data_IF_168672578739
#
_entry.id   IF_168672578739
#
_cell.length_a   1.000
_cell.length_b   1.000
_cell.length_c   1.000
_cell.angle_alpha   90.00
_cell.angle_beta   90.00
_cell.angle_gamma   90.00
#
_symmetry.space_group_name_H-M   'P 1'
#
loop_
_entity.id
_entity.type
_entity.pdbx_description
1 polymer ?
#
# COMPACT_ATOMS: atom_id res chain seq x y z
N UNK A 1 6.76 6.75 -30.52
CA UNK A 1 5.11 7.38 -29.75
C UNK A 1 5.89 8.73 -28.78
N UNK A 2 5.04 9.38 -29.09
CA UNK A 2 5.02 10.60 -27.69
C UNK A 2 3.73 10.98 -27.00
N UNK A 3 4.05 11.19 -25.84
CA UNK A 3 2.88 12.12 -24.74
C UNK A 3 2.67 12.96 -25.23
N UNK A 4 0.91 13.07 -25.24
CA UNK A 4 0.15 14.55 -25.86
C UNK A 4 -0.27 15.16 -25.28
N UNK A 5 -1.02 14.54 -23.97
CA UNK A 5 -1.86 15.10 -22.87
C UNK A 5 -1.72 14.27 -21.54
N UNK A 6 -2.21 15.02 -20.71
CA UNK A 6 -2.06 14.53 -19.16
C UNK A 6 -3.14 15.14 -18.31
N UNK A 7 -4.25 14.28 -18.09
CA UNK A 7 -5.51 14.39 -17.33
C UNK A 7 -5.65 14.08 -15.78
N UNK A 8 -6.29 14.65 -15.37
CA UNK A 8 -6.09 13.84 -13.39
C UNK A 8 -7.66 14.21 -13.38
N UNK A 9 -7.79 13.16 -12.19
CA UNK A 9 -9.27 13.18 -11.24
C UNK A 9 -8.66 12.84 -10.19
N UNK A 10 -9.41 13.90 -9.27
CA UNK A 10 -9.91 13.49 -7.64
C UNK A 10 -10.88 12.53 -7.48
N UNK A 11 -11.15 11.81 -7.30
CA UNK A 11 -12.41 11.13 -7.22
C UNK A 11 -12.81 10.31 -5.37
N UNK A 12 -13.87 10.86 -5.05
CA UNK A 12 -14.53 10.68 -3.79
C UNK A 12 -14.41 8.99 -3.61
N UNK A 13 -14.09 8.99 -2.58
CA UNK A 13 -14.47 6.95 -1.69
C UNK A 13 -16.17 7.01 -1.26
N UNK A 14 -16.92 6.41 -1.54
CA UNK A 14 -18.12 6.79 -1.29
C UNK A 14 -18.06 5.47 0.24
N UNK A 15 -19.18 6.16 1.36
CA UNK A 15 -18.81 4.83 2.64
C UNK A 15 -19.22 3.31 2.01
N UNK A 16 -18.54 2.03 2.32
CA UNK A 16 -17.25 2.37 3.65
C UNK A 16 -16.40 2.87 3.85
N UNK A 17 -15.82 3.63 2.59
CA UNK A 17 -14.55 4.42 2.28
C UNK A 17 -13.24 3.51 2.63
N UNK A 18 -13.11 2.34 1.95
CA UNK A 18 -12.05 1.43 2.18
C UNK A 18 -11.18 1.94 1.38
N UNK A 19 -10.37 2.08 1.74
CA UNK A 19 -8.95 2.58 0.94
C UNK A 19 -8.60 3.80 0.69
N UNK A 20 -9.62 4.45 1.81
CA UNK A 20 -9.71 6.16 2.26
C UNK A 20 -10.71 6.77 1.80
N UNK A 21 -10.27 8.07 2.00
CA UNK A 21 -11.79 9.28 1.59
C UNK A 21 -11.78 9.78 -0.42
N UNK A 22 -10.56 9.12 -0.55
CA UNK A 22 -10.19 9.89 -2.16
C UNK A 22 -8.85 9.04 -3.03
N UNK A 23 -9.64 9.11 -4.23
CA UNK A 23 -8.50 8.21 -4.91
C UNK A 23 -7.92 9.28 -5.72
N UNK A 24 -6.50 9.33 -6.20
CA UNK A 24 -5.96 10.78 -7.13
C UNK A 24 -5.43 9.73 -8.63
N UNK A 25 -6.23 9.75 -9.93
CA UNK A 25 -6.20 9.23 -10.41
C UNK A 25 -5.43 10.00 -12.48
N UNK A 26 -4.78 9.44 -13.00
CA UNK A 26 -4.19 10.02 -13.77
C UNK A 26 -4.31 9.26 -14.95
N UNK A 27 -4.24 9.44 -16.12
CA UNK A 27 -4.33 9.49 -17.53
C UNK A 27 -3.11 10.19 -18.63
N UNK A 28 -2.60 9.35 -19.55
CA UNK A 28 -1.43 9.70 -20.22
C UNK A 28 -2.19 9.83 -21.58
N UNK A 29 -2.08 10.14 -22.53
CA UNK A 29 -2.74 9.91 -23.61
C UNK A 29 -1.27 10.10 -24.89
N UNK A 30 -1.28 9.30 -25.95
CA UNK A 30 0.03 9.51 -26.83
C UNK A 30 -0.76 10.04 -28.24
N UNK A 31 0.37 10.43 -29.04
CA UNK A 31 -0.11 10.77 -30.32
C UNK A 31 -0.26 9.77 -31.24
N UNK A 32 -0.48 8.55 -30.89
CA UNK A 32 -1.33 6.97 -31.30
C UNK A 32 -2.30 7.09 -30.67
N UNK A 33 -2.61 7.77 -29.85
CA UNK A 33 -4.33 7.61 -29.50
C UNK A 33 -3.78 5.77 -28.40
N UNK A 34 -3.06 5.50 -27.83
CA UNK A 34 -3.05 5.00 -26.53
C UNK A 34 -2.73 5.79 -25.73
N UNK A 35 -3.56 5.03 -24.57
CA UNK A 35 -4.00 5.78 -23.39
C UNK A 35 -3.68 4.90 -21.96
N UNK A 36 -2.82 5.10 -21.07
CA UNK A 36 -2.76 4.69 -20.16
C UNK A 36 -2.98 5.19 -18.59
N UNK A 37 -3.28 4.42 -17.65
CA UNK A 37 -3.29 5.39 -16.10
C UNK A 37 -2.37 4.62 -15.25
N UNK A 38 -2.48 5.54 -14.42
CA UNK A 38 -1.55 5.75 -13.02
C UNK A 38 -2.86 6.59 -12.00
N UNK A 39 -2.06 6.02 -10.70
CA UNK A 39 -2.59 6.57 -9.16
C UNK A 39 -1.60 6.85 -8.36
N UNK A 40 -1.53 7.99 -7.19
CA UNK A 40 -1.04 8.47 -6.62
C UNK A 40 -1.54 8.13 -5.07
N UNK A 41 -0.72 7.24 -4.47
CA UNK A 41 -1.18 7.25 -2.98
C UNK A 41 -0.63 8.58 -1.73
N UNK A 42 -1.45 9.58 -2.52
CA UNK A 42 -0.68 10.73 -1.18
C UNK A 42 -1.53 11.59 0.02
N UNK A 43 -1.39 11.03 0.90
CA UNK A 43 -1.92 11.60 2.59
C UNK A 43 -1.85 13.17 3.18
N UNK A 44 -0.54 13.66 2.16
CA UNK A 44 -0.19 14.36 3.07
C UNK A 44 -0.49 15.72 3.29
N UNK A 45 -0.78 16.21 1.82
CA UNK A 45 -1.54 17.38 1.46
C UNK A 45 -2.83 17.50 1.09
N UNK A 46 -3.86 17.83 0.39
CA UNK A 46 -5.45 17.93 0.08
C UNK A 46 -4.80 17.16 -1.21
N UNK A 47 -5.91 16.73 -2.00
CA UNK A 47 -5.69 15.35 -3.10
C UNK A 47 -5.78 16.22 -4.50
N UNK A 48 -6.55 17.85 -4.63
CA UNK A 48 -6.22 18.75 -5.49
C UNK A 48 -4.49 19.11 -5.83
N UNK A 49 -4.38 19.57 -4.48
CA UNK A 49 -2.80 20.35 -4.87
C UNK A 49 -1.78 19.13 -5.36
N UNK A 50 -2.16 17.52 -5.32
CA UNK A 50 -1.25 16.64 -5.50
C UNK A 50 -1.91 16.36 -7.11
N UNK A 51 -3.09 16.49 -7.54
CA UNK A 51 -3.44 16.32 -8.83
C UNK A 51 -2.59 17.46 -9.70
N UNK A 52 -2.79 18.76 -9.13
CA UNK A 52 -1.94 19.91 -9.92
C UNK A 52 -0.58 19.36 -9.76
N UNK A 53 -0.06 19.04 -9.14
CA UNK A 53 1.52 18.50 -9.18
C UNK A 53 1.63 17.62 -9.83
N UNK A 54 0.73 16.40 -9.83
CA UNK A 54 1.00 15.14 -11.41
C UNK A 54 0.98 15.80 -12.38
N UNK A 55 0.17 16.93 -12.87
CA UNK A 55 -0.01 17.62 -14.08
C UNK A 55 1.23 18.54 -14.18
N UNK A 56 1.76 19.37 -13.61
CA UNK A 56 3.17 20.06 -13.59
C UNK A 56 4.20 18.99 -14.09
N UNK A 57 4.49 18.40 -13.42
CA UNK A 57 5.66 17.05 -13.44
C UNK A 57 5.57 16.62 -14.70
N UNK A 58 4.04 15.92 -15.30
CA UNK A 58 3.75 15.73 -16.83
C UNK A 58 4.23 16.56 -17.76
N UNK A 59 4.16 17.34 -17.93
CA UNK A 59 4.23 19.02 -18.47
C UNK A 59 5.34 19.42 -18.70
N UNK A 60 6.30 18.80 -17.40
CA UNK A 60 7.74 19.20 -17.46
C UNK A 60 8.52 18.35 -18.19
N UNK A 61 7.92 17.19 -17.75
CA UNK A 61 9.18 15.92 -18.41
C UNK A 61 8.85 14.92 -18.78
N UNK A 62 7.34 14.72 -19.32
CA UNK A 62 6.64 13.53 -19.95
C UNK A 62 6.06 13.94 -21.55
N UNK A 63 5.55 14.90 -21.34
CA UNK A 63 4.57 15.70 -22.75
C UNK A 63 5.76 15.71 -23.62
N UNK A 64 5.54 15.45 -24.75
CA UNK A 64 6.43 15.59 -26.34
C UNK A 64 7.10 14.25 -25.73
N UNK A 65 7.71 13.52 -25.10
CA UNK A 65 8.46 12.43 -24.76
C UNK A 65 8.03 11.26 -25.30
N UNK A 66 8.89 10.35 -24.91
CA UNK A 66 8.59 8.71 -25.30
C UNK A 66 8.70 7.98 -24.22
N UNK A 67 7.16 7.40 -23.81
CA UNK A 67 6.59 6.86 -22.72
C UNK A 67 7.76 5.78 -22.23
N UNK A 68 8.44 5.25 -23.26
CA UNK A 68 9.24 4.04 -23.00
C UNK A 68 10.40 4.48 -22.08
N UNK A 69 10.58 6.04 -22.12
CA UNK A 69 12.14 6.95 -21.76
C UNK A 69 12.06 6.88 -19.72
N UNK A 70 11.20 5.71 -19.20
CA UNK A 70 11.39 5.61 -17.76
C UNK A 70 11.94 6.09 -16.63
N UNK A 71 13.50 5.55 -17.52
CA UNK A 71 14.76 5.81 -16.86
C UNK A 71 15.16 7.22 -16.19
N UNK A 72 14.87 7.71 -18.05
CA UNK A 72 14.80 8.81 -17.94
C UNK A 72 14.14 10.42 -17.65
N UNK A 73 12.71 9.48 -17.41
CA UNK A 73 11.84 10.39 -16.73
C UNK A 73 11.84 10.10 -15.47
N UNK A 74 12.10 9.37 -14.36
CA UNK A 74 12.90 9.50 -13.09
C UNK A 74 13.68 9.89 -12.93
N UNK A 75 14.98 9.97 -13.51
CA UNK A 75 16.01 10.97 -12.85
C UNK A 75 15.82 12.50 -13.14
N UNK A 76 15.11 12.42 -14.31
CA UNK A 76 14.96 14.05 -14.67
C UNK A 76 14.13 14.39 -13.22
N UNK A 77 12.74 14.10 -12.78
CA UNK A 77 11.73 14.71 -11.87
C UNK A 77 12.28 14.26 -10.50
N UNK A 78 13.20 13.27 -10.14
CA UNK A 78 14.12 12.66 -9.02
C UNK A 78 15.15 13.96 -9.08
N UNK A 79 16.19 14.81 -10.02
CA UNK A 79 17.03 15.55 -9.53
C UNK A 79 16.80 16.75 -9.89
N UNK A 80 15.96 16.98 -10.67
CA UNK A 80 15.57 18.31 -11.17
C UNK A 80 15.37 20.01 -10.05
N UNK A 81 15.46 20.34 -10.30
CA UNK A 81 15.75 21.95 -9.40
C UNK A 81 16.83 22.03 -8.37
N UNK A 82 17.85 20.92 -8.74
CA UNK A 82 19.17 20.68 -7.96
C UNK A 82 18.11 19.66 -6.34
N UNK A 83 16.92 19.41 -6.42
CA UNK A 83 16.28 18.08 -5.65
C UNK A 83 16.79 17.24 -5.75
N UNK A 84 17.50 16.77 -4.60
CA UNK A 84 18.05 14.93 -4.34
C UNK A 84 17.58 14.52 -4.13
N UNK A 85 16.53 14.85 -3.15
CA UNK A 85 15.52 13.77 -1.83
C UNK A 85 14.19 14.40 -2.09
N UNK A 86 13.64 14.15 -3.06
CA UNK A 86 12.14 14.53 -2.92
C UNK A 86 11.22 13.35 -1.76
N UNK A 87 10.66 14.46 -1.41
CA UNK A 87 9.75 13.62 -0.60
C UNK A 87 8.71 12.60 -0.85
N UNK A 88 7.90 11.88 -0.26
CA UNK A 88 6.99 10.65 -0.72
C UNK A 88 5.38 11.97 -1.67
N UNK A 89 5.28 13.39 -1.00
CA UNK A 89 4.50 13.65 -1.96
C UNK A 89 4.63 13.67 -3.77
N UNK A 90 5.79 14.03 -3.75
CA UNK A 90 6.38 14.64 -5.12
C UNK A 90 6.96 12.80 -5.69
N UNK A 91 7.44 11.84 -5.14
CA UNK A 91 7.56 10.49 -5.40
C UNK A 91 6.20 9.66 -5.50
N UNK A 92 5.27 9.74 -4.71
CA UNK A 92 3.41 10.01 -5.43
C UNK A 92 3.18 10.45 -6.34
N UNK A 93 3.47 11.29 -7.10
CA UNK A 93 3.11 12.38 -8.36
C UNK A 93 4.04 11.31 -9.50
N UNK A 94 5.75 10.87 -9.11
CA UNK A 94 6.41 10.24 -10.04
C UNK A 94 5.82 8.80 -9.90
N UNK A 95 5.07 8.11 -9.20
CA UNK A 95 4.72 6.88 -9.05
C UNK A 95 3.38 6.80 -10.18
N UNK A 96 2.43 7.78 -10.23
CA UNK A 96 1.52 7.96 -10.52
C UNK A 96 1.57 7.91 -12.21
N UNK A 97 2.49 8.82 -12.84
CA UNK A 97 3.18 8.81 -13.85
C UNK A 97 3.43 8.01 -14.67
N UNK A 98 4.61 7.40 -13.99
CA UNK A 98 5.38 6.15 -14.32
C UNK A 98 4.89 4.73 -14.60
N UNK A 99 3.56 4.48 -13.39
CA UNK A 99 2.59 3.36 -13.64
C UNK A 99 1.88 3.51 -15.10
N UNK A 100 1.50 4.99 -15.34
CA UNK A 100 0.79 5.30 -16.51
C UNK A 100 1.83 4.75 -18.05
N UNK A 101 2.98 5.46 -18.28
CA UNK A 101 4.16 4.78 -19.08
C UNK A 101 3.88 3.46 -18.93
N UNK A 102 3.84 2.60 -18.04
CA UNK A 102 4.11 1.09 -18.10
C UNK A 102 2.54 0.33 -18.58
N UNK A 103 1.61 1.11 -18.32
CA UNK A 103 0.30 0.71 -18.98
C UNK A 103 -0.11 1.08 -20.36
N UNK A 104 0.82 2.07 -20.78
CA UNK A 104 0.77 2.77 -22.03
C UNK A 104 1.77 1.75 -22.89
N UNK A 105 3.07 1.67 -22.75
CA UNK A 105 4.31 0.15 -23.05
C UNK A 105 3.63 -1.16 -23.34
N UNK A 106 2.96 -1.57 -22.03
CA UNK A 106 1.81 -2.95 -22.15
C UNK A 106 1.31 -3.12 -22.98
N UNK A 107 0.30 -1.95 -23.65
CA UNK A 107 -1.02 -1.94 -24.41
C UNK A 107 -0.61 -1.96 -25.57
N UNK A 108 0.95 -1.00 -25.77
CA UNK A 108 1.52 -0.76 -26.99
C UNK A 108 1.97 -2.48 -27.40
N UNK A 109 2.51 -2.95 -26.96
CA UNK A 109 2.91 -4.00 -26.74
C UNK A 109 2.22 -5.48 -27.14
N UNK A 110 1.13 -5.35 -26.91
CA UNK A 110 -0.58 -6.38 -26.70
C UNK A 110 0.02 -7.26 -25.48
N UNK A 111 0.61 -7.05 -24.42
CA UNK A 111 1.29 -7.82 -23.39
C UNK A 111 0.78 -7.16 -21.92
N UNK A 112 0.54 -7.76 -20.98
CA UNK A 112 0.36 -7.46 -19.39
C UNK A 112 1.71 -7.05 -18.99
N UNK A 113 1.74 -5.77 -18.43
CA UNK A 113 3.41 -5.61 -17.30
C UNK A 113 4.10 -6.94 -17.35
N UNK A 114 4.16 -7.44 -16.32
CA UNK A 114 4.03 -8.56 -15.73
C UNK A 114 4.98 -9.44 -16.82
N UNK A 115 5.19 -9.57 -18.30
CA UNK A 115 5.65 -10.21 -19.76
C UNK A 115 6.91 -9.67 -19.78
N UNK A 116 6.62 -8.17 -19.47
CA UNK A 116 7.75 -7.22 -19.73
C UNK A 116 8.77 -6.92 -19.08
N UNK A 117 8.57 -7.35 -17.55
CA UNK A 117 9.04 -7.10 -16.49
C UNK A 117 9.79 -8.80 -16.46
N UNK A 118 10.02 -9.66 -17.06
CA UNK A 118 10.60 -11.15 -16.93
C UNK A 118 9.96 -12.08 -16.80
N UNK A 119 8.58 -11.83 -16.69
CA UNK A 119 7.76 -12.89 -16.65
C UNK A 119 7.36 -13.36 -15.49
N UNK A 120 5.71 -14.30 -16.04
CA UNK A 120 5.02 -14.72 -14.69
C UNK A 120 6.15 -15.58 -13.51
N UNK A 121 6.55 -15.47 -12.48
CA UNK A 121 6.66 -16.37 -11.39
C UNK A 121 5.31 -16.91 -10.76
N UNK A 122 4.29 -16.20 -10.49
CA UNK A 122 3.43 -16.78 -9.89
C UNK A 122 1.94 -16.52 -10.32
N UNK A 123 1.55 -17.92 -10.52
CA UNK A 123 0.03 -17.54 -11.55
C UNK A 123 -0.95 -17.19 -10.46
N UNK A 124 -0.91 -17.53 -8.79
CA UNK A 124 -2.15 -16.46 -8.24
C UNK A 124 -1.11 -15.98 -7.12
N UNK A 125 -1.64 -15.05 -6.70
CA UNK A 125 -1.15 -13.81 -5.62
C UNK A 125 -1.72 -14.47 -4.38
N UNK A 126 -1.22 -14.95 -3.32
CA UNK A 126 -1.66 -15.15 -2.19
C UNK A 126 -1.69 -13.61 -1.52
N UNK A 127 -3.18 -13.32 -1.11
CA UNK A 127 -3.39 -11.96 -0.40
C UNK A 127 -3.75 -12.08 0.70
N UNK A 128 -4.20 -10.60 1.65
CA UNK A 128 -4.62 -10.98 3.01
C UNK A 128 -5.70 -9.63 2.88
N UNK A 129 -6.43 -8.90 3.82
CA UNK A 129 -7.76 -8.05 4.50
C UNK A 129 -7.24 -7.76 5.55
N UNK A 130 -7.33 -6.31 5.57
CA UNK A 130 -7.77 -5.59 7.40
C UNK A 130 -8.97 -6.29 7.85
N UNK A 131 -9.18 -6.43 9.11
CA UNK A 131 -10.35 -6.72 9.68
C UNK A 131 -11.56 -5.57 9.52
N UNK A 132 -11.84 -5.50 8.51
CA UNK A 132 -12.38 -3.96 8.32
C UNK A 132 -14.42 -4.89 8.81
N UNK A 133 -15.00 -3.70 9.67
CA UNK A 133 -16.14 -4.29 10.08
C UNK A 133 -17.46 -3.64 8.78
N UNK A 134 -18.50 -5.09 9.37
CA UNK A 134 -19.46 -5.47 7.77
C UNK A 134 -20.21 -4.04 8.08
N UNK A 135 -20.47 -3.45 9.01
CA UNK A 135 -21.30 -1.90 8.59
C UNK A 135 -20.73 -0.84 9.34
N UNK A 136 -20.58 0.06 8.70
CA UNK A 136 -19.66 1.55 8.91
C UNK A 136 -18.59 1.87 8.35
N UNK A 137 -18.49 3.04 8.80
CA UNK A 137 -17.02 3.51 8.60
C UNK A 137 -15.57 2.54 9.31
N UNK A 138 -14.87 2.50 7.98
CA UNK A 138 -13.41 1.81 8.04
C UNK A 138 -12.76 2.61 9.40
N UNK A 139 -13.16 3.89 9.42
CA UNK A 139 -11.91 5.03 10.10
C UNK A 139 -13.19 5.66 11.74
N UNK A 140 -11.79 5.64 12.52
CA UNK A 140 -12.15 5.96 13.57
C UNK A 140 -13.00 7.36 14.19
N UNK A 141 -13.42 7.76 13.35
CA UNK A 141 -14.36 9.27 13.29
C UNK A 141 -15.82 8.85 13.81
N UNK A 142 -15.97 7.71 13.82
CA UNK A 142 -17.25 7.51 14.97
C UNK A 142 -16.98 5.95 15.47
N UNK A 143 -16.39 6.16 16.96
CA UNK A 143 -15.92 5.14 17.54
C UNK A 143 -16.80 4.79 18.21
N UNK A 144 -17.76 3.63 17.46
CA UNK A 144 -18.53 3.12 18.74
C UNK A 144 -17.93 2.24 19.55
N UNK A 145 -18.20 2.46 20.75
CA UNK A 145 -18.01 2.11 22.48
C UNK A 145 -17.16 0.51 22.29
N UNK A 146 -17.39 0.04 21.48
CA UNK A 146 -17.03 -1.37 20.94
C UNK A 146 -16.97 -1.00 19.44
N UNK A 147 -15.62 -2.05 19.14
CA UNK A 147 -15.29 -1.71 17.35
C UNK A 147 -14.47 -3.71 17.44
N UNK A 148 -14.02 -3.90 16.03
CA UNK A 148 -13.38 -5.08 15.74
C UNK A 148 -11.80 -3.89 16.33
N UNK A 149 -11.48 -2.77 16.15
CA UNK A 149 -10.10 -2.19 16.80
C UNK A 149 -9.65 -2.59 18.32
N UNK A 150 -11.13 -2.73 19.17
CA UNK A 150 -11.12 -2.47 20.80
C UNK A 150 -11.41 -4.04 21.24
N UNK A 151 -12.55 -4.53 20.87
CA UNK A 151 -12.68 -5.68 21.09
C UNK A 151 -12.71 -7.11 20.97
N UNK A 152 -12.02 -7.97 21.46
CA UNK A 152 -11.32 -9.08 21.37
C UNK A 152 -12.08 -10.30 20.43
N UNK A 153 -13.43 -10.26 20.98
CA UNK A 153 -14.49 -10.96 20.67
C UNK A 153 -14.86 -10.11 18.97
N UNK A 154 -15.68 -9.21 18.74
CA UNK A 154 -15.67 -8.62 17.26
C UNK A 154 -14.50 -8.70 16.48
N UNK A 155 -13.19 -8.81 16.89
CA UNK A 155 -12.13 -8.99 16.37
C UNK A 155 -12.18 -10.86 15.70
N UNK A 156 -12.86 -11.37 16.43
CA UNK A 156 -12.46 -12.95 16.71
C UNK A 156 -13.11 -13.50 15.90
N UNK A 157 -14.44 -12.99 15.71
CA UNK A 157 -15.75 -12.82 14.92
C UNK A 157 -15.51 -12.50 13.37
N UNK A 158 -14.90 -11.46 13.42
CA UNK A 158 -14.67 -10.80 12.28
C UNK A 158 -13.61 -11.54 11.59
N UNK A 159 -12.13 -12.09 11.74
CA UNK A 159 -10.93 -12.66 11.23
C UNK A 159 -11.83 -14.17 10.69
N UNK A 160 -12.84 -14.39 11.94
CA UNK A 160 -13.55 -16.22 11.42
C UNK A 160 -14.46 -15.95 10.09
N UNK A 161 -15.02 -15.10 9.94
CA UNK A 161 -15.64 -14.68 8.87
C UNK A 161 -14.28 -14.13 7.08
N UNK A 162 -13.94 -13.29 7.54
CA UNK A 162 -13.01 -13.25 6.21
C UNK A 162 -12.26 -14.94 5.82
N UNK A 163 -11.88 -15.45 7.40
CA UNK A 163 -11.45 -17.19 6.80
C UNK A 163 -12.52 -17.74 5.75
N UNK A 164 -13.92 -17.58 6.22
CA UNK A 164 -15.06 -18.79 5.84
C UNK A 164 -14.88 -17.87 4.07
N UNK A 165 -14.68 -16.81 3.97
CA UNK A 165 -14.73 -16.28 2.89
C UNK A 165 -13.78 -16.67 1.75
N UNK A 166 -12.62 -17.03 2.00
CA UNK A 166 -11.28 -17.79 1.22
C UNK A 166 -10.15 -17.01 1.80
N UNK A 167 -10.07 -15.97 2.77
CA UNK A 167 -8.92 -15.14 3.37
C UNK A 167 -8.08 -16.39 4.05
N UNK A 168 -6.61 -16.76 4.08
CA UNK A 168 -5.73 -17.33 4.67
C UNK A 168 -4.37 -16.12 5.83
N UNK A 169 -4.80 -15.28 5.31
CA UNK A 169 -4.07 -13.85 6.03
C UNK A 169 -5.51 -12.79 6.59
N UNK A 170 -5.08 -12.07 7.81
CA UNK A 170 -5.93 -11.19 8.55
C UNK A 170 -4.77 -10.27 9.12
N UNK A 171 -4.92 -8.67 8.92
CA UNK A 171 -4.58 -7.14 9.50
C UNK A 171 -5.65 -6.59 10.40
N UNK A 172 -4.74 -6.53 11.35
CA UNK A 172 -5.25 -5.37 12.37
C UNK A 172 -3.89 -4.61 12.71
N UNK A 173 -4.38 -3.53 13.47
CA UNK A 173 -3.86 -2.87 14.43
C UNK A 173 -4.17 -2.23 15.82
N UNK A 174 -4.17 -3.03 16.63
CA UNK A 174 -5.01 -2.81 17.88
C UNK A 174 -4.06 -2.04 19.07
N UNK A 175 -3.12 -1.27 18.43
CA UNK A 175 -2.26 -1.32 19.56
C UNK A 175 -2.31 0.27 20.31
N UNK A 176 -3.57 0.53 20.52
CA UNK A 176 -4.47 1.69 20.94
C UNK A 176 -4.48 2.90 20.29
N UNK A 177 -4.81 3.82 20.01
CA UNK A 177 -5.76 4.74 19.45
C UNK A 177 -4.17 5.18 18.99
N UNK A 178 -4.03 5.65 17.43
CA UNK A 178 -2.78 6.50 16.83
C UNK A 178 -3.02 7.80 17.33
N UNK A 179 -1.90 7.77 17.48
CA UNK A 179 -0.44 9.26 17.98
C UNK A 179 -0.04 9.45 16.61
N UNK A 180 0.34 10.77 16.27
CA UNK A 180 0.61 11.26 14.87
C UNK A 180 2.11 10.45 14.46
N UNK A 181 2.07 9.14 14.76
CA UNK A 181 3.55 8.23 14.71
C UNK A 181 4.63 8.68 15.36
N UNK A 182 4.57 9.35 16.48
CA UNK A 182 5.89 9.44 17.67
C UNK A 182 5.49 8.20 18.45
N UNK A 183 6.92 7.84 18.62
CA UNK A 183 7.32 6.83 19.48
C UNK A 183 7.42 7.06 20.66
N UNK A 184 6.37 6.05 21.04
CA UNK A 184 6.11 6.54 22.37
C UNK A 184 6.20 5.30 23.66
N UNK A 185 5.62 5.07 24.65
CA UNK A 185 6.01 3.78 25.65
C UNK A 185 4.13 3.59 25.57
N UNK A 186 4.18 2.32 25.20
CA UNK A 186 2.64 1.71 25.21
C UNK A 186 1.84 1.54 26.54
N UNK A 187 1.41 2.14 27.12
CA UNK A 187 0.39 1.26 28.19
C UNK A 187 0.07 0.32 28.26
N UNK A 188 0.07 0.18 29.67
CA UNK A 188 -0.19 -1.71 30.28
C UNK A 188 -1.33 -2.17 29.35
N UNK A 189 -2.58 -0.92 29.43
CA UNK A 189 -4.19 -1.56 29.06
C UNK A 189 -4.11 -1.68 27.30
N UNK A 190 -2.88 -1.03 26.59
CA UNK A 190 -2.92 -1.03 25.65
C UNK A 190 -2.17 -2.15 24.75
N UNK A 191 -1.28 -2.93 25.63
CA UNK A 191 -0.50 -3.81 25.85
C UNK A 191 -1.74 -5.41 26.12
N UNK A 192 -1.92 -4.94 26.93
CA UNK A 192 -3.12 -6.51 27.69
C UNK A 192 -4.62 -6.29 26.41
N UNK A 193 -4.52 -5.36 26.01
CA UNK A 193 -6.19 -5.05 24.73
C UNK A 193 -5.20 -5.70 23.28
N UNK A 194 -4.25 -5.75 22.84
CA UNK A 194 -3.57 -5.70 21.92
C UNK A 194 -3.08 -7.61 22.27
N UNK A 195 -2.59 -8.34 23.30
CA UNK A 195 -2.28 -9.64 23.36
C UNK A 195 -4.08 -10.29 23.73
N UNK A 196 -4.88 -9.84 24.01
CA UNK A 196 -5.83 -10.70 24.16
C UNK A 196 -6.84 -10.28 22.83
N UNK A 197 -6.75 -9.59 21.81
CA UNK A 197 -7.25 -9.42 20.54
C UNK A 197 -6.17 -10.46 19.51
N UNK A 198 -4.57 -10.58 19.86
CA UNK A 198 -4.17 -11.84 18.48
C UNK A 198 -4.67 -12.76 19.40
N UNK A 199 -4.60 -13.04 20.71
CA UNK A 199 -5.05 -14.11 21.45
C UNK A 199 -6.55 -14.56 20.91
N UNK A 200 -7.71 -14.09 20.92
CA UNK A 200 -9.24 -14.45 20.24
C UNK A 200 -8.86 -14.85 18.76
N UNK A 201 -8.20 -14.18 17.94
CA UNK A 201 -8.03 -14.19 16.91
C UNK A 201 -7.30 -15.30 16.46
N UNK A 202 -6.37 -15.70 16.98
CA UNK A 202 -5.83 -16.98 17.05
C UNK A 202 -6.45 -18.34 17.24
N UNK A 203 -7.26 -18.13 18.67
CA UNK A 203 -8.10 -19.46 18.59
C UNK A 203 -9.37 -19.12 18.03
N UNK A 204 -9.82 -17.99 16.97
CA UNK A 204 -10.90 -18.63 16.45
C UNK A 204 -10.64 -18.70 14.92
N UNK A 205 -9.14 -18.66 14.43
CA UNK A 205 -8.83 -18.89 13.17
C UNK A 205 -7.65 -20.39 13.28
N UNK A 206 -7.16 -20.45 14.40
CA UNK A 206 -6.46 -21.35 14.19
C UNK A 206 -4.97 -21.34 13.52
N UNK A 207 -4.50 -22.51 12.83
CA UNK A 207 -4.07 -22.32 11.56
C UNK A 207 -4.40 -22.21 10.10
N UNK A 208 -5.33 -21.84 9.93
CA UNK A 208 -6.12 -21.19 8.58
C UNK A 208 -5.59 -20.67 8.18
N UNK A 209 -5.30 -19.27 9.33
CA UNK A 209 -5.35 -17.72 8.93
C UNK A 209 -3.64 -17.25 9.27
N UNK A 210 -2.78 -16.85 9.27
CA UNK A 210 -1.42 -15.97 9.92
C UNK A 210 -2.00 -14.46 10.19
N UNK A 211 -1.74 -14.38 11.35
CA UNK A 211 -1.92 -12.68 11.63
C UNK A 211 -1.26 -12.33 11.56
N UNK A 212 -1.44 -10.60 10.86
CA UNK A 212 -0.65 -9.74 10.85
C UNK A 212 -0.85 -8.57 11.46
N UNK A 213 0.07 -8.22 12.05
CA UNK A 213 0.09 -7.24 13.51
C UNK A 213 0.77 -5.71 12.98
N UNK A 214 -0.03 -4.76 12.35
CA UNK A 214 0.53 -3.58 12.48
C UNK A 214 0.30 -2.54 13.78
N UNK A 215 1.00 -1.28 13.68
CA UNK A 215 1.50 -0.38 15.21
C UNK A 215 1.70 0.76 14.14
N UNK A 216 1.89 1.32 12.48
CA UNK A 216 2.25 2.54 11.96
C UNK A 216 3.19 3.26 12.70
N UNK A 217 4.33 2.77 13.34
CA UNK A 217 5.80 3.26 13.85
C UNK A 217 5.32 4.16 15.38
N UNK A 218 3.98 3.82 16.21
CA UNK A 218 4.00 4.46 16.99
C UNK A 218 4.70 3.88 18.58
N UNK A 219 5.95 2.90 18.26
CA UNK A 219 6.43 2.56 19.52
C UNK A 219 7.96 3.44 19.70
N UNK A 220 8.69 3.47 21.23
CA UNK A 220 10.07 3.67 20.97
C UNK A 220 10.69 2.06 20.92
N UNK A 221 11.51 1.76 20.89
CA UNK A 221 12.20 0.40 20.35
C UNK A 221 11.73 -0.21 21.83
N UNK A 222 11.99 0.16 23.06
CA UNK A 222 11.56 -0.42 24.24
C UNK A 222 10.13 -0.84 24.16
N UNK A 223 9.37 0.48 23.99
CA UNK A 223 7.91 -0.10 24.04
C UNK A 223 7.62 -0.78 23.02
N UNK A 224 8.28 -1.25 21.53
CA UNK A 224 7.98 -2.06 20.64
C UNK A 224 8.37 -3.50 20.98
N UNK A 225 9.17 -4.00 22.10
CA UNK A 225 9.65 -5.04 22.29
C UNK A 225 8.80 -5.44 23.59
N UNK A 226 8.47 -4.84 24.26
CA UNK A 226 7.33 -4.75 25.44
C UNK A 226 6.16 -5.18 24.82
N UNK A 227 5.65 -4.36 23.60
CA UNK A 227 4.95 -5.54 22.92
C UNK A 227 4.98 -6.54 22.50
N UNK A 228 5.91 -6.76 21.64
CA UNK A 228 6.58 -7.75 21.04
C UNK A 228 6.50 -8.97 22.19
N UNK A 229 6.69 -8.69 22.92
CA UNK A 229 6.80 -10.00 24.02
C UNK A 229 5.54 -10.83 24.42
N UNK A 230 4.30 -9.68 24.25
CA UNK A 230 2.92 -10.35 24.63
C UNK A 230 2.37 -10.67 23.71
N UNK A 231 2.58 -10.67 22.38
CA UNK A 231 1.77 -10.64 21.14
C UNK A 231 2.69 -12.48 20.65
N UNK A 232 4.27 -12.35 20.92
CA UNK A 232 5.02 -13.62 20.18
C UNK A 232 4.23 -14.78 20.66
N UNK A 233 3.71 -15.26 21.71
CA UNK A 233 3.22 -16.70 21.88
C UNK A 233 1.72 -16.54 20.85
N UNK A 234 1.51 -15.91 20.34
CA UNK A 234 0.69 -15.99 19.20
C UNK A 234 1.21 -16.20 17.98
N UNK A 235 2.37 -16.21 17.48
CA UNK A 235 2.91 -16.24 16.42
C UNK A 235 2.73 -15.75 15.33
N UNK A 236 2.70 -13.97 15.51
CA UNK A 236 2.36 -13.44 14.24
C UNK A 236 2.73 -13.40 13.19
N UNK A 237 2.79 -13.48 11.67
CA UNK A 237 3.40 -13.57 10.65
C UNK A 237 4.35 -12.43 10.34
N UNK A 238 4.12 -11.16 11.40
CA UNK A 238 5.15 -9.79 11.03
C UNK A 238 4.18 -9.00 12.34
N UNK A 239 5.43 -8.40 12.83
CA UNK A 239 5.30 -6.98 13.41
C UNK A 239 5.54 -5.47 12.27
N UNK A 240 4.54 -5.03 12.23
CA UNK A 240 4.44 -3.88 11.11
C UNK A 240 4.91 -2.90 11.79
N UNK A 241 6.13 -1.91 11.37
CA UNK A 241 5.94 -0.64 11.62
C UNK A 241 6.45 -0.75 13.55
N UNK A 242 7.35 -1.38 14.14
CA UNK A 242 7.20 -1.32 15.45
C UNK A 242 7.61 0.13 16.07
N UNK A 243 8.54 0.70 15.22
CA UNK A 243 8.80 2.20 15.51
C UNK A 243 8.92 3.04 13.96
N UNK A 244 8.74 4.54 14.11
CA UNK A 244 8.72 5.33 13.17
C UNK A 244 9.82 4.83 12.40
N UNK A 245 9.53 5.00 10.98
CA UNK A 245 10.44 4.54 9.99
C UNK A 245 11.60 5.38 9.61
N UNK A 246 11.79 6.28 9.74
CA UNK A 246 12.41 7.44 9.30
C UNK A 246 14.23 6.73 10.41
N UNK A 247 14.30 6.48 10.99
CA UNK A 247 15.73 5.84 11.90
C UNK A 247 15.76 4.04 11.85
N UNK A 248 15.86 3.36 10.81
CA UNK A 248 16.14 1.85 10.56
C UNK A 248 16.93 1.34 11.38
N UNK A 249 18.28 2.14 11.59
CA UNK A 249 19.08 1.82 13.13
C UNK A 249 17.83 1.20 14.40
N UNK A 250 16.99 2.02 14.73
CA UNK A 250 15.76 1.81 15.93
C UNK A 250 15.29 0.68 15.77
N UNK A 251 14.68 0.45 14.42
CA UNK A 251 13.76 -0.75 14.03
C UNK A 251 14.68 -2.05 14.13
N UNK A 252 15.74 -1.70 13.87
CA UNK A 252 16.97 -3.15 13.96
C UNK A 252 17.63 -3.35 15.10
N UNK A 253 17.17 -2.38 16.13
CA UNK A 253 17.26 -2.73 17.67
C UNK A 253 15.97 -3.67 17.70
N UNK A 254 14.69 -3.55 17.69
CA UNK A 254 13.36 -4.31 17.59
C UNK A 254 13.48 -5.32 16.95
N UNK A 255 13.96 -5.72 15.76
CA UNK A 255 14.02 -6.95 15.11
C UNK A 255 15.21 -8.14 15.84
N UNK A 256 15.96 -7.38 16.40
CA UNK A 256 17.14 -8.04 17.01
C UNK A 256 16.79 -8.90 18.22
N UNK A 257 15.45 -8.54 18.73
CA UNK A 257 15.28 -8.33 19.94
C UNK A 257 13.94 -9.37 20.34
N UNK A 258 13.20 -9.84 19.22
CA UNK A 258 12.37 -10.84 18.96
C UNK A 258 12.24 -11.91 17.95
N UNK A 259 11.18 -12.63 17.79
CA UNK A 259 11.69 -13.88 16.87
C UNK A 259 10.19 -13.65 15.66
N UNK A 260 9.53 -12.31 16.20
CA UNK A 260 8.52 -12.31 15.07
C UNK A 260 9.56 -11.64 14.08
N UNK A 261 9.01 -11.93 12.68
CA UNK A 261 9.37 -10.96 11.40
C UNK A 261 8.94 -9.19 11.89
N UNK A 262 9.67 -8.92 11.28
CA UNK A 262 9.55 -6.84 10.97
C UNK A 262 9.48 -6.83 9.46
N UNK A 263 8.45 -6.12 9.43
CA UNK A 263 7.68 -5.78 8.01
C UNK A 263 7.74 -3.91 8.19
N UNK A 264 7.60 -3.57 6.83
CA UNK A 264 8.21 -1.89 7.38
C UNK A 264 8.07 -1.48 5.60
N UNK A 265 8.05 -0.33 4.95
CA UNK A 265 8.12 0.15 3.62
C UNK A 265 6.88 1.34 3.17
N UNK A 266 5.67 1.13 4.14
CA UNK A 266 4.40 1.40 3.35
C UNK A 266 4.89 3.10 3.34
N UNK A 267 6.07 4.05 3.93
CA UNK A 267 5.96 5.31 4.35
C UNK A 267 7.18 5.15 3.68
N UNK A 268 8.09 4.98 2.99
CA UNK A 268 9.83 4.97 2.34
C UNK A 268 9.17 5.23 0.68
N UNK A 269 10.23 5.83 0.34
CA UNK A 269 10.62 5.94 -1.19
C UNK A 269 11.60 5.43 -1.39
N UNK A 270 11.75 5.23 -2.89
CA UNK A 270 12.82 4.79 -3.56
C UNK A 270 14.07 4.05 -3.21
N UNK A 271 14.55 3.55 -4.20
CA UNK A 271 15.69 2.33 -3.41
C UNK A 271 16.82 2.69 -2.66
N UNK A 272 16.78 3.70 -2.18
CA UNK A 272 18.06 4.44 -0.93
C UNK A 272 17.49 4.55 0.20
N UNK A 273 16.09 4.61 0.24
CA UNK A 273 15.70 4.85 1.73
C UNK A 273 15.63 2.99 2.20
N UNK A 274 15.02 2.11 1.07
CA UNK A 274 14.80 0.79 1.44
C UNK A 274 16.14 -0.15 1.29
N UNK A 275 17.67 0.45 0.87
CA UNK A 275 18.63 -0.38 0.81
C UNK A 275 19.10 -0.16 2.64
N UNK A 276 19.16 0.78 2.88
CA UNK A 276 19.03 1.36 4.45
C UNK A 276 18.54 0.49 5.15
N UNK A 277 17.57 0.31 4.72
CA UNK A 277 16.60 -1.28 6.24
C UNK A 277 16.92 -2.39 5.88
N UNK A 278 17.56 -2.48 4.99
CA UNK A 278 18.13 -3.84 4.18
C UNK A 278 19.63 -4.14 5.10
N UNK A 279 20.31 -3.12 4.71
CA UNK A 279 21.58 -2.69 4.94
C UNK A 279 21.64 -3.15 6.59
N UNK A 280 20.57 -2.22 7.64
CA UNK A 280 20.81 -2.40 8.57
C UNK A 280 20.16 -3.52 9.31
N UNK A 281 19.55 -4.47 8.24
CA UNK A 281 18.31 -5.89 9.33
C UNK A 281 17.92 -5.39 9.68
N UNK A 282 16.95 -4.06 9.69
CA UNK A 282 15.81 -3.18 10.36
C UNK A 282 14.42 -4.28 9.94
N UNK A 283 14.46 -4.78 8.92
CA UNK A 283 13.09 -5.68 8.47
C UNK A 283 13.57 -6.86 7.80
N UNK A 284 12.78 -8.12 7.67
CA UNK A 284 12.87 -9.39 6.75
C UNK A 284 11.66 -8.96 6.20
N UNK A 285 10.66 -8.46 5.83
CA UNK A 285 9.60 -8.07 4.95
C UNK A 285 9.78 -6.12 4.28
N UNK A 286 9.73 -6.54 3.35
CA UNK A 286 9.42 -5.11 2.28
C UNK A 286 8.31 -4.80 2.16
N UNK A 287 7.41 -4.04 2.57
CA UNK A 287 6.12 -3.54 1.82
C UNK A 287 5.84 -2.19 1.33
N UNK A 288 6.98 -1.71 -0.06
CA UNK A 288 6.63 -0.76 -0.98
C UNK A 288 5.46 -0.16 -1.01
N UNK A 289 4.99 0.60 -1.35
CA UNK A 289 3.58 0.85 -1.85
C UNK A 289 4.02 1.55 -3.34
N UNK A 290 3.51 0.98 -4.41
CA UNK A 290 3.70 1.54 -5.59
C UNK A 290 3.05 2.80 -6.16
N UNK A 291 2.02 3.24 -5.17
CA UNK A 291 1.18 5.02 -5.36
C UNK A 291 2.65 6.04 -5.06
N UNK A 292 3.55 5.29 -4.40
CA UNK A 292 4.75 6.29 -3.23
C UNK A 292 5.83 5.94 -3.51
N UNK A 293 6.87 4.45 -4.35
CA UNK A 293 7.84 4.54 -3.78
C UNK A 293 8.36 4.62 -5.30
N UNK A 294 8.03 5.40 -5.86
CA UNK A 294 8.99 5.42 -7.58
C UNK A 294 8.64 4.77 -8.42
N UNK A 295 7.65 4.08 -8.56
CA UNK A 295 6.41 3.32 -9.36
C UNK A 295 6.47 1.45 -9.49
N UNK A 296 6.71 1.29 -10.50
CA UNK A 296 7.15 -0.20 -10.99
C UNK A 296 8.23 -0.56 -10.99
N UNK A 297 8.99 0.31 -11.96
CA UNK A 297 10.45 -0.14 -12.13
C UNK A 297 11.01 0.11 -10.78
N UNK A 298 11.48 1.25 -10.19
CA UNK A 298 11.79 1.76 -8.77
C UNK A 298 11.56 0.39 -7.95
N UNK A 299 10.65 0.29 -7.48
CA UNK A 299 10.21 -1.05 -6.81
C UNK A 299 10.69 -2.28 -7.60
N UNK A 300 10.80 -2.66 -8.62
CA UNK A 300 11.47 -4.05 -9.25
C UNK A 300 12.99 -4.37 -8.20
N UNK A 301 13.83 -2.73 -8.62
CA UNK A 301 14.66 -3.06 -8.11
C UNK A 301 15.22 -2.98 -6.61
N UNK A 302 13.96 -2.53 -5.72
CA UNK A 302 13.53 -2.76 -4.21
C UNK A 302 13.63 -4.24 -4.12
N UNK A 303 13.15 -4.40 -5.03
CA UNK A 303 12.52 -6.21 -4.68
C UNK A 303 13.60 -7.23 -5.13
N UNK A 304 14.83 -6.64 -5.87
CA UNK A 304 16.03 -7.07 -6.85
C UNK A 304 17.20 -7.29 -5.56
N UNK A 305 17.22 -5.91 -4.86
CA UNK A 305 18.24 -5.76 -3.74
C UNK A 305 17.61 -6.55 -2.61
N UNK A 306 16.43 -6.91 -2.12
CA UNK A 306 15.78 -7.47 -1.14
C UNK A 306 16.29 -8.93 -1.38
N UNK A 307 15.88 -9.43 -2.37
CA UNK A 307 15.91 -10.79 -3.01
C UNK A 307 17.76 -11.19 -2.72
N UNK A 308 18.56 -10.44 -2.81
CA UNK A 308 20.30 -10.87 -2.75
C UNK A 308 19.97 -10.96 -1.27
N UNK A 309 19.33 -10.47 -0.60
CA UNK A 309 19.41 -10.34 0.86
C UNK A 309 18.46 -11.18 1.70
N UNK A 310 17.98 -11.87 0.90
CA UNK A 310 16.76 -12.87 1.41
C UNK A 310 15.71 -12.41 2.13
N UNK A 311 15.34 -11.04 1.74
CA UNK A 311 14.34 -10.23 2.08
C UNK A 311 13.22 -10.78 1.11
N UNK A 312 11.81 -10.71 1.43
CA UNK A 312 10.71 -10.78 1.04
C UNK A 312 9.70 -9.87 1.34
N UNK A 313 9.39 -9.63 -0.21
CA UNK A 313 8.22 -8.19 -0.73
C UNK A 313 6.88 -8.58 -0.40
N UNK A 314 6.26 -7.88 0.15
CA UNK A 314 4.59 -7.78 0.53
C UNK A 314 4.37 -6.25 0.45
N UNK A 315 3.64 -5.96 -1.58
CA UNK A 315 3.44 -4.62 -1.21
C UNK A 315 2.47 -3.80 -0.64
N UNK A 316 2.13 -3.03 0.07
CA UNK A 316 1.66 -2.15 0.68
C UNK A 316 -0.16 -1.76 -0.19
N UNK A 317 -0.89 -1.46 -0.02
CA UNK A 317 -2.15 -0.87 -0.28
C UNK A 317 -3.58 -0.59 0.11
N UNK A 318 -3.35 0.92 0.34
CA UNK A 318 -4.17 1.67 1.11
C UNK A 318 -4.90 2.66 -0.06
N UNK A 319 -5.20 2.24 -0.86
CA UNK A 319 -5.38 3.36 -2.26
C UNK A 319 -6.27 2.72 -3.29
N UNK A 320 -6.70 3.05 -4.42
CA UNK A 320 -7.30 2.83 -5.66
C UNK A 320 -7.06 1.75 -6.27
N UNK A 321 -7.92 1.38 -7.16
CA UNK A 321 -7.94 0.03 -8.23
C UNK A 321 -6.52 -0.12 -8.78
N UNK A 322 -5.68 0.90 -9.58
CA UNK A 322 -4.56 1.08 -10.37
C UNK A 322 -3.51 1.16 -9.57
N UNK A 323 -3.61 1.47 -8.44
CA UNK A 323 -2.24 0.62 -7.52
C UNK A 323 -2.37 -0.61 -7.18
N UNK A 324 -3.16 -0.98 -6.98
CA UNK A 324 -3.85 -2.61 -6.87
C UNK A 324 -3.61 -3.39 -8.31
N UNK A 325 -3.67 -3.29 -9.26
CA UNK A 325 -2.87 -3.36 -10.30
C UNK A 325 -1.61 -3.41 -10.82
N UNK A 326 -0.87 -2.10 -10.45
CA UNK A 326 0.49 -1.96 -10.00
C UNK A 326 1.18 -3.14 -9.45
N UNK A 327 0.59 -3.35 -8.46
CA UNK A 327 1.36 -4.26 -7.43
C UNK A 327 0.85 -5.71 -7.95
N UNK A 328 0.05 -6.13 -8.49
CA UNK A 328 -0.48 -7.66 -9.28
C UNK A 328 0.62 -7.98 -10.27
N UNK A 329 0.42 -6.47 -11.22
CA UNK A 329 1.31 -6.88 -12.08
C UNK A 329 2.76 -7.25 -11.64
N UNK A 330 3.65 -6.30 -10.41
CA UNK A 330 4.77 -6.44 -9.98
C UNK A 330 4.70 -8.25 -9.41
N UNK A 331 3.90 -8.36 -8.27
CA UNK A 331 4.06 -9.00 -7.38
C UNK A 331 3.89 -10.27 -8.45
N UNK A 332 3.45 -10.70 -9.71
CA UNK A 332 3.42 -11.66 -10.34
C UNK A 332 4.99 -12.00 -10.62
N UNK A 333 5.83 -10.93 -10.50
CA UNK A 333 7.38 -11.54 -11.12
C UNK A 333 8.22 -11.46 -10.02
N UNK A 334 7.97 -11.53 -9.20
CA UNK A 334 8.56 -11.42 -7.64
C UNK A 334 8.81 -13.02 -7.08
N UNK A 335 10.49 -13.64 -7.39
CA UNK A 335 10.60 -14.49 -6.83
C UNK A 335 10.73 -14.23 -5.24
N UNK A 336 10.59 -13.47 -4.46
CA UNK A 336 10.83 -13.37 -3.11
C UNK A 336 9.42 -12.45 -3.23
N UNK A 337 8.38 -12.38 -3.69
CA UNK A 337 7.01 -12.51 -3.28
C UNK A 337 6.42 -13.09 -1.98
N UNK A 338 6.23 -12.57 -1.01
CA UNK A 338 5.22 -13.04 -0.02
C UNK A 338 4.39 -13.32 0.14
N UNK A 339 3.26 -11.93 0.18
CA UNK A 339 1.42 -11.98 0.20
C UNK A 339 1.58 -10.44 -0.55
N UNK A 340 0.20 -10.30 -1.01
CA UNK A 340 -0.04 -9.13 -1.24
C UNK A 340 -1.46 -8.58 -0.13
N UNK A 341 -1.31 -6.99 0.04
CA UNK A 341 -2.53 -6.80 0.32
C UNK A 341 -3.83 -6.25 -0.70
N UNK A 342 -4.99 -6.91 -0.15
CA UNK A 342 -5.79 -6.99 -0.59
C UNK A 342 -7.04 -5.83 -0.13
N UNK A 343 -7.71 -5.25 -0.68
CA UNK A 343 -8.72 -4.46 -0.22
C UNK A 343 -10.38 -5.14 0.09
N UNK A 344 -10.59 -6.44 0.65
CA UNK A 344 -11.30 -7.27 1.00
C UNK A 344 -10.83 -8.01 -0.21
N UNK A 345 -12.41 -8.29 -1.59
CA UNK A 345 -11.86 -9.20 -2.47
C UNK A 345 -11.61 -8.03 -3.69
N UNK A 346 -11.68 -6.99 -3.52
CA UNK A 346 -11.54 -5.75 -4.78
C UNK A 346 -13.04 -5.33 -5.06
N UNK A 347 -13.83 -5.33 -4.14
CA UNK A 347 -15.50 -5.51 -4.82
C UNK A 347 -15.91 -4.34 -4.35
N UNK A 348 -17.16 -4.07 -4.24
CA UNK A 348 -17.60 -2.56 -3.52
C UNK A 348 -17.10 -0.70 -5.49
N UNK A 349 -17.11 -0.45 -4.50
CA UNK A 349 -16.69 1.19 -5.02
C UNK A 349 -15.33 0.47 -5.86
N UNK A 350 -14.10 -0.03 -5.58
CA UNK A 350 -13.38 -0.60 -6.31
C UNK A 350 -13.85 -1.45 -7.69
N UNK A 351 -14.44 -2.06 -7.64
CA UNK A 351 -14.98 -3.07 -8.83
C UNK A 351 -15.37 -1.74 -9.79
N UNK A 352 -16.64 -0.80 -9.42
CA UNK A 352 -17.22 0.16 -9.92
C UNK A 352 -16.38 1.47 -11.00
N UNK A 353 -14.99 1.42 -10.43
CA UNK A 353 -13.97 2.28 -11.04
C UNK A 353 -13.51 1.65 -11.69
N UNK A 354 -13.67 0.20 -12.60
CA UNK A 354 -12.60 -0.34 -13.66
C UNK A 354 -14.45 -1.37 -14.34
N UNK A 355 -13.49 -0.76 -15.30
CA UNK A 355 -14.76 -1.62 -17.38
C UNK A 355 -14.43 -2.83 -16.44
N UNK A 356 -13.38 -3.71 -16.27
CA UNK A 356 -13.24 -5.17 -15.86
C UNK A 356 -12.39 -5.16 -14.50
N UNK A 357 -12.91 -5.83 -13.42
CA UNK A 357 -13.13 -6.15 -11.97
C UNK A 357 -11.48 -6.29 -11.69
N UNK A 358 -11.20 -6.71 -10.80
CA UNK A 358 -9.52 -7.24 -10.32
C UNK A 358 -10.38 -8.76 -9.93
N UNK A 359 -9.78 -9.62 -10.58
CA UNK A 359 -10.10 -11.35 -9.99
C UNK A 359 -9.71 -11.74 -8.51
N UNK A 360 -10.16 -12.23 -8.00
CA UNK A 360 -10.02 -12.56 -6.81
C UNK A 360 -10.21 -14.06 -6.44
N UNK A 361 -9.84 -15.37 -5.80
CA UNK A 361 -10.66 -16.58 -5.47
C UNK A 361 -9.68 -16.71 -5.05
N UNK A 362 -10.26 -17.46 -3.89
CA UNK A 362 -9.80 -18.28 -2.94
C UNK A 362 -8.42 -17.58 -1.63
N UNK A 363 -8.42 -16.40 -1.12
CA UNK A 363 -7.56 -15.91 -0.53
C UNK A 363 -6.72 -15.61 -1.74
N UNK A 364 -6.82 -15.69 -3.23
CA UNK A 364 -5.71 -15.31 -4.40
C UNK A 364 -5.86 -14.18 -5.42
N UNK A 365 -5.01 -13.32 -5.43
CA UNK A 365 -5.68 -12.44 -6.83
C UNK A 365 -4.82 -12.69 -7.79
N UNK A 366 -5.74 -13.36 -8.75
CA UNK A 366 -5.40 -13.79 -10.27
C UNK A 366 -5.29 -12.39 -10.88
N UNK A 367 -3.30 -12.55 -11.21
CA UNK A 367 -2.92 -11.84 -12.15
C UNK A 367 -3.66 -11.68 -13.66
N UNK A 368 -3.77 -10.64 -14.61
CA UNK A 368 -4.78 -10.23 -15.47
C UNK A 368 -4.00 -10.44 -16.44
N UNK A 369 -4.37 -11.33 -17.66
CA UNK A 369 -3.43 -11.18 -19.00
C UNK A 369 -3.87 -10.08 -19.82
N UNK A 370 -4.59 -9.49 -19.51
CA UNK A 370 -4.55 -8.05 -20.86
C UNK A 370 -3.68 -7.44 -20.69
N UNK A 371 -3.55 -6.73 -22.03
CA UNK A 371 -2.40 -5.76 -21.88
C UNK A 371 -2.33 -4.65 -20.94
N UNK A 372 -1.52 -4.18 -20.81
CA UNK A 372 -0.91 -3.03 -19.90
C UNK A 372 -0.88 -3.24 -18.34
N UNK A 373 -1.77 -2.53 -17.49
CA UNK A 373 -1.98 -3.10 -15.99
C UNK A 373 -2.77 -4.03 -15.98
N UNK A 374 -3.66 -4.37 -16.87
CA UNK A 374 -4.37 -5.82 -16.91
C UNK A 374 -6.26 -4.83 -16.38
N UNK A 375 -6.02 -3.58 -16.06
CA UNK A 375 -7.51 -3.49 -16.11
C UNK A 375 -7.30 -2.01 -16.72
N UNK A 376 -8.67 -0.77 -16.68
CA UNK A 376 -9.09 -0.31 -17.43
C UNK A 376 -9.87 0.66 -16.24
N UNK A 377 -9.43 1.69 -16.83
CA UNK A 377 -10.70 2.96 -15.50
C UNK A 377 -11.94 2.93 -16.44
N UNK A 378 -12.85 3.29 -15.55
CA UNK A 378 -14.48 3.53 -16.12
C UNK A 378 -14.33 5.39 -15.61
N UNK A 379 -14.08 6.28 -16.70
CA UNK A 379 -13.76 7.33 -16.69
C UNK A 379 -14.94 8.23 -16.40
N UNK A 380 -16.24 7.47 -17.18
CA UNK A 380 -17.57 8.25 -16.24
C UNK A 380 -17.87 8.13 -15.32
N UNK A 381 -17.31 7.27 -14.13
CA UNK A 381 -17.68 6.57 -12.81
C UNK A 381 -16.96 7.92 -12.46
N UNK A 382 -14.86 8.04 -12.55
CA UNK A 382 -14.76 8.75 -11.97
C UNK A 382 -15.07 10.22 -11.97
N UNK A 383 -15.70 10.80 -13.16
CA UNK A 383 -16.18 12.22 -13.20
C UNK A 383 -17.96 12.09 -12.70
N UNK A 384 -18.32 11.01 -12.42
CA UNK A 384 -19.64 11.20 -11.28
C UNK A 384 -19.45 11.29 -10.26
N UNK A 385 -17.90 10.74 -9.41
CA UNK A 385 -17.83 11.04 -8.19
C UNK A 385 -16.68 11.94 -7.63
N UNK A 386 -16.83 13.38 -8.04
CA UNK A 386 -15.57 14.32 -7.85
C UNK A 386 -15.58 14.20 -6.11
N UNK A 387 -14.32 14.18 -6.14
CA UNK A 387 -14.12 14.82 -4.48
C UNK A 387 -14.06 15.94 -4.52
N UNK A 388 -15.27 16.67 -3.27
CA UNK A 388 -15.26 18.20 -3.08
C UNK A 388 -15.33 18.72 -1.30
N UNK A 389 -14.73 17.15 -0.78
CA UNK A 389 -14.46 17.21 0.78
C UNK A 389 -13.25 17.97 0.83
N UNK A 390 -12.46 18.58 2.83
CA UNK A 390 -11.50 19.14 3.15
C UNK A 390 -10.39 17.63 3.72
N UNK A 391 -11.03 16.61 3.91
CA UNK A 391 -10.72 15.61 4.71
C UNK A 391 -8.93 15.14 3.98
N UNK A 392 -8.08 14.86 4.55
CA UNK A 392 -6.73 14.06 4.32
C UNK A 392 -7.57 12.71 4.11
N UNK A 393 -6.53 11.72 3.26
CA UNK A 393 -6.62 10.44 2.86
C UNK A 393 -7.14 9.66 3.79
N UNK A 394 -6.42 9.96 4.87
CA UNK A 394 -6.62 9.26 6.14
C UNK A 394 -6.64 10.22 7.45
N UNK A 395 -7.52 9.95 8.48
CA UNK A 395 -7.63 10.88 9.33
C UNK A 395 -7.34 10.01 10.85
N UNK A 396 -5.84 10.78 11.00
CA UNK A 396 -5.67 9.72 12.33
C UNK A 396 -5.96 10.35 13.46
N UNK A 397 -5.94 9.53 14.39
CA UNK A 397 -6.82 10.17 16.25
C UNK A 397 -6.20 11.70 16.30
N UNK A 398 -6.83 12.51 17.06
CA UNK A 398 -6.73 13.85 17.16
C UNK A 398 -5.02 13.96 17.64
N UNK A 399 -4.74 15.13 17.58
CA UNK A 399 -2.94 15.49 17.42
C UNK A 399 -2.77 15.51 19.09
N UNK A 400 -1.43 14.68 19.18
CA UNK A 400 -1.29 14.11 20.68
C UNK A 400 -0.44 15.60 21.11
N UNK A 401 0.03 16.52 20.45
CA UNK A 401 0.66 17.87 20.58
C UNK A 401 -0.44 18.48 20.91
N UNK A 402 -1.57 18.56 20.04
CA UNK A 402 -2.86 19.47 20.39
C UNK A 402 -4.11 19.22 21.47
N UNK A 403 -3.97 18.18 22.75
CA UNK A 403 -4.95 17.61 23.19
C UNK A 403 -6.55 18.46 22.79
#
# INVERSE_FOLDING_TARGET
MKITDVKTWVVGNPPPGIGGKYFIFVRLTTDGGVVGYGEAYNATFGPHVTARMIEDCAERYLVGRDPHDIETFFRRAYSSGFTQRPDVSMMGCVSALEMACWDIIGKEAGKPVYKLLGGQVHEALRSYTYLYPHEGSVHTEDVAPKNVYNDPDLAAECAALYVEQGFNAVKLDPAGPYTAFDGHQPRLIDIDLSARMVKAIREAVGTKADILFGTHGQFTASGALRMARAIEPFDPLWFEEPVPPDMPEVMAQVARGTSIPIATGERLTTKWEFARVIETGAATILQPDLGRSGGILETKKIAAMAEAHHVQVAPHCYCGPIVGAANIQLAATLPNFLILESLKQWDGFHEKLLKKKIEWQDGNVIPSKEPGLGVELDEAVCEAHPYSGKALHLHMAPDPLFP
#
